data_IF_525456290641
#
_entry.id   IF_525456290641
#
_cell.length_a   1.000
_cell.length_b   1.000
_cell.length_c   1.000
_cell.angle_alpha   90.00
_cell.angle_beta   90.00
_cell.angle_gamma   90.00
#
_symmetry.space_group_name_H-M   'P 1'
#
loop_
_entity.id
_entity.type
_entity.pdbx_description
1 polymer ?
#
# COMPACT_ATOMS: atom_id res chain seq x y z
N UNK A 1 -53.04 48.59 -3.39
CA UNK A 1 -52.39 47.03 -3.37
C UNK A 1 -51.37 46.87 -5.11
N UNK A 2 -50.20 46.80 -4.61
CA UNK A 2 -48.99 46.71 -4.92
C UNK A 2 -48.87 45.73 -5.78
N UNK A 3 -48.51 45.76 -7.34
CA UNK A 3 -47.56 45.23 -7.65
C UNK A 3 -46.67 43.78 -8.15
N UNK A 4 -46.73 43.27 -9.02
CA UNK A 4 -45.40 42.97 -9.83
C UNK A 4 -45.24 42.00 -11.09
N UNK A 5 -44.29 42.41 -11.99
CA UNK A 5 -43.33 41.70 -13.14
C UNK A 5 -43.86 40.51 -14.10
N UNK A 6 -44.31 40.83 -15.11
CA UNK A 6 -42.64 40.14 -15.71
C UNK A 6 -43.16 39.55 -16.95
N UNK A 7 -42.37 39.44 -18.10
CA UNK A 7 -41.93 40.33 -19.44
C UNK A 7 -42.26 39.50 -20.85
N UNK A 8 -42.19 40.13 -22.02
CA UNK A 8 -42.58 39.53 -23.05
C UNK A 8 -41.23 39.16 -23.96
N UNK A 9 -41.88 37.90 -24.72
CA UNK A 9 -40.89 37.35 -25.42
C UNK A 9 -40.33 38.10 -26.98
N UNK A 10 -38.64 38.19 -26.51
CA UNK A 10 -38.22 39.50 -28.38
C UNK A 10 -37.18 38.98 -28.23
N UNK A 11 -37.64 38.50 -29.24
CA UNK A 11 -36.00 38.15 -30.66
C UNK A 11 -35.77 39.31 -31.17
N UNK A 12 -34.90 40.26 -31.60
CA UNK A 12 -34.10 40.29 -32.82
C UNK A 12 -32.48 40.45 -33.35
N UNK A 13 -32.60 39.53 -35.20
CA UNK A 13 -31.52 40.37 -35.57
C UNK A 13 -30.26 41.27 -35.27
N UNK A 14 -29.13 41.18 -35.48
CA UNK A 14 -28.56 40.91 -37.03
C UNK A 14 -26.92 41.95 -37.03
N UNK A 15 -26.34 41.78 -37.51
CA UNK A 15 -24.62 42.37 -38.06
C UNK A 15 -23.96 42.01 -37.09
N UNK A 16 -22.55 41.87 -37.63
CA UNK A 16 -21.98 41.71 -39.52
C UNK A 16 -20.61 42.40 -38.84
N UNK A 17 -19.80 41.94 -39.84
CA UNK A 17 -18.24 42.75 -39.67
C UNK A 17 -17.24 42.44 -39.27
N UNK A 18 -15.90 41.48 -39.10
CA UNK A 18 -14.87 41.92 -40.58
C UNK A 18 -13.50 42.72 -39.75
N UNK A 19 -12.83 42.43 -38.90
CA UNK A 19 -11.47 43.29 -38.78
C UNK A 19 -10.00 42.01 -38.83
N UNK A 20 -10.01 42.11 -40.10
CA UNK A 20 -8.70 41.51 -40.52
C UNK A 20 -7.90 42.74 -39.68
N UNK A 21 -6.12 42.04 -38.86
CA UNK A 21 -5.38 42.60 -38.66
C UNK A 21 -4.00 41.70 -38.57
N UNK A 22 -2.74 41.85 -39.71
CA UNK A 22 -1.64 41.20 -39.67
C UNK A 22 -0.91 41.69 -38.51
N UNK A 23 -0.30 41.06 -38.07
CA UNK A 23 1.40 40.90 -37.81
C UNK A 23 1.99 39.77 -37.20
N UNK A 24 2.89 38.70 -37.67
CA UNK A 24 3.98 38.77 -38.42
C UNK A 24 5.11 39.07 -37.22
N UNK A 25 5.67 38.30 -36.53
CA UNK A 25 6.95 38.16 -35.95
C UNK A 25 7.34 37.02 -35.49
N UNK A 26 7.51 35.83 -36.10
CA UNK A 26 9.24 35.72 -36.34
C UNK A 26 9.77 34.98 -35.53
N UNK A 27 9.32 33.94 -34.99
CA UNK A 27 10.43 32.91 -34.38
C UNK A 27 10.49 31.33 -34.88
N UNK A 28 11.30 30.70 -35.29
CA UNK A 28 11.69 29.10 -35.88
C UNK A 28 12.27 28.18 -35.34
N UNK A 29 11.68 27.62 -34.55
CA UNK A 29 12.30 26.03 -34.03
C UNK A 29 12.21 25.21 -34.62
N UNK A 30 13.48 24.66 -34.78
CA UNK A 30 13.31 23.14 -35.85
C UNK A 30 13.25 22.05 -34.64
N UNK A 31 12.97 21.16 -34.21
CA UNK A 31 12.92 20.26 -33.81
C UNK A 31 13.92 19.00 -34.51
N UNK A 32 14.47 17.95 -34.40
CA UNK A 32 15.60 17.32 -34.57
C UNK A 32 14.98 15.90 -34.84
N UNK A 33 14.96 15.17 -36.39
CA UNK A 33 14.51 13.80 -36.44
C UNK A 33 16.22 12.82 -36.71
N UNK A 34 16.19 11.74 -36.05
CA UNK A 34 17.33 10.91 -36.13
C UNK A 34 17.53 10.07 -37.42
N UNK A 35 18.33 8.75 -37.47
CA UNK A 35 19.50 8.95 -38.02
C UNK A 35 19.11 7.84 -38.92
N UNK A 36 20.06 8.01 -40.34
CA UNK A 36 21.01 6.93 -40.95
C UNK A 36 22.00 6.91 -41.87
N UNK A 37 23.32 6.14 -41.71
CA UNK A 37 24.30 5.83 -42.36
C UNK A 37 24.98 7.23 -43.16
N UNK A 38 25.98 6.90 -42.83
CA UNK A 38 27.35 6.83 -43.21
C UNK A 38 28.46 5.51 -43.54
N UNK A 39 28.77 5.57 -44.77
CA UNK A 39 29.84 4.24 -44.86
C UNK A 39 31.63 4.54 -44.16
N UNK A 40 31.57 3.33 -44.19
CA UNK A 40 33.80 3.27 -44.34
C UNK A 40 34.25 3.95 -45.07
N UNK A 41 35.25 4.85 -44.56
CA UNK A 41 36.51 4.61 -45.13
C UNK A 41 37.61 4.29 -44.47
N UNK A 42 38.70 3.56 -45.00
CA UNK A 42 39.71 2.97 -44.36
C UNK A 42 41.16 3.63 -44.40
N UNK A 43 41.49 4.40 -44.34
CA UNK A 43 43.01 4.73 -44.58
C UNK A 43 44.29 4.57 -43.38
N UNK A 44 45.36 4.18 -43.80
CA UNK A 44 46.63 3.22 -43.97
C UNK A 44 47.26 3.96 -43.16
N UNK A 45 47.97 3.58 -42.09
CA UNK A 45 48.98 4.44 -41.49
C UNK A 45 50.04 3.75 -41.35
N UNK A 46 51.14 3.13 -41.57
CA UNK A 46 52.24 1.96 -40.90
C UNK A 46 53.04 2.94 -40.15
N UNK A 47 53.68 1.91 -39.02
CA UNK A 47 53.96 2.34 -38.00
C UNK A 47 54.71 0.70 -37.73
N UNK A 48 56.10 0.65 -38.30
CA UNK A 48 56.72 -0.47 -37.89
C UNK A 48 57.20 -0.66 -36.22
N UNK A 49 56.56 -2.19 -36.25
CA UNK A 49 57.10 -2.56 -34.81
C UNK A 49 58.43 -3.08 -34.80
N UNK A 50 59.67 -2.65 -33.88
CA UNK A 50 60.94 -2.80 -33.90
C UNK A 50 61.14 -4.16 -33.00
N UNK A 51 61.15 -5.61 -32.87
CA UNK A 51 60.85 -6.00 -31.38
C UNK A 51 62.73 -6.98 -31.84
N UNK A 52 63.21 -6.20 -30.62
CA UNK A 52 64.57 -7.12 -30.35
C UNK A 52 64.26 -7.91 -30.07
N UNK A 53 65.20 -9.09 -30.34
CA UNK A 53 65.42 -10.31 -30.04
C UNK A 53 66.28 -10.73 -28.73
N UNK A 54 65.96 -11.44 -28.23
CA UNK A 54 67.19 -11.76 -27.31
C UNK A 54 66.68 -13.27 -26.75
N UNK A 55 68.16 -14.16 -27.57
CA UNK A 55 68.14 -15.79 -26.93
C UNK A 55 68.31 -15.66 -26.08
N UNK A 56 67.06 -16.33 -25.27
CA UNK A 56 67.63 -17.23 -23.67
C UNK A 56 67.83 -18.61 -23.98
N UNK A 57 68.86 -18.93 -23.02
CA UNK A 57 69.19 -20.83 -23.35
C UNK A 57 68.61 -21.11 -22.08
N UNK A 58 67.89 -22.31 -22.14
CA UNK A 58 67.31 -22.62 -20.92
C UNK A 58 68.18 -23.38 -20.45
N UNK A 59 68.49 -23.04 -19.05
CA UNK A 59 68.44 -25.23 -18.55
C UNK A 59 66.88 -25.00 -16.99
N UNK A 60 66.48 -26.50 -17.60
CA UNK A 60 65.37 -27.05 -16.69
C UNK A 60 66.25 -27.92 -15.77
N UNK A 61 66.16 -26.85 -14.69
CA UNK A 61 65.81 -27.92 -12.91
C UNK A 61 66.14 -27.41 -12.14
N UNK A 62 64.83 -27.13 -11.19
CA UNK A 62 64.19 -27.14 -9.71
C UNK A 62 62.47 -26.51 -9.81
N UNK A 63 61.60 -27.58 -10.60
CA UNK A 63 60.06 -26.98 -10.35
C UNK A 63 59.57 -28.36 -10.12
N UNK A 64 59.91 -29.14 -8.99
CA UNK A 64 59.03 -30.44 -8.60
C UNK A 64 58.88 -30.55 -6.92
N UNK A 65 59.21 -29.02 -6.35
CA UNK A 65 59.15 -29.33 -5.20
C UNK A 65 57.63 -28.34 -4.54
N UNK A 66 57.00 -27.82 -5.41
CA UNK A 66 56.32 -26.53 -4.26
C UNK A 66 54.56 -26.68 -4.76
N UNK A 67 54.11 -27.60 -5.69
CA UNK A 67 52.97 -28.13 -6.04
C UNK A 67 51.79 -28.16 -4.83
N UNK A 68 52.65 -29.26 -3.87
CA UNK A 68 51.42 -29.59 -2.66
C UNK A 68 51.17 -28.88 -1.33
N UNK A 69 51.08 -27.33 -1.19
CA UNK A 69 50.82 -26.86 0.22
C UNK A 69 50.21 -25.81 -0.62
N UNK A 70 49.47 -25.71 -1.51
CA UNK A 70 47.97 -24.60 -1.44
C UNK A 70 46.58 -25.43 -1.70
N UNK A 71 46.46 -26.66 -1.04
CA UNK A 71 45.17 -27.37 -0.76
C UNK A 71 44.95 -26.64 0.67
N UNK A 72 44.40 -25.54 0.71
CA UNK A 72 44.03 -24.23 1.37
C UNK A 72 42.46 -24.91 0.77
N UNK A 73 42.10 -25.91 2.30
CA UNK A 73 40.31 -25.96 2.32
C UNK A 73 40.00 -24.63 2.65
N UNK A 74 39.16 -23.79 1.84
CA UNK A 74 38.44 -22.72 2.27
C UNK A 74 37.60 -23.51 3.12
N UNK A 75 37.44 -23.28 4.33
CA UNK A 75 36.31 -23.48 5.01
C UNK A 75 35.33 -22.47 4.50
N UNK A 76 34.07 -23.51 4.22
CA UNK A 76 32.75 -22.21 4.20
C UNK A 76 32.58 -21.85 4.96
N UNK A 77 32.66 -20.22 4.90
CA UNK A 77 32.04 -19.39 6.45
C UNK A 77 30.56 -20.31 6.63
N UNK A 78 29.96 -20.25 7.38
CA UNK A 78 28.72 -20.84 7.57
C UNK A 78 27.96 -19.78 6.91
N UNK A 79 26.88 -19.91 6.32
CA UNK A 79 25.95 -19.65 5.32
C UNK A 79 25.56 -18.40 6.98
N UNK A 80 24.95 -17.23 6.37
CA UNK A 80 24.55 -16.14 7.23
C UNK A 80 23.29 -17.06 8.09
N UNK A 81 22.85 -16.48 9.30
CA UNK A 81 21.69 -17.11 9.57
C UNK A 81 20.38 -16.13 9.29
N UNK A 82 20.15 -17.73 8.43
CA UNK A 82 18.56 -17.66 7.88
C UNK A 82 17.71 -16.86 9.25
N UNK A 83 16.76 -15.22 9.34
CA UNK A 83 15.92 -15.40 9.96
C UNK A 83 14.75 -15.74 9.79
N UNK A 84 14.02 -15.98 10.72
CA UNK A 84 12.20 -16.35 10.63
C UNK A 84 11.41 -15.50 9.83
N UNK A 85 10.92 -15.08 9.07
CA UNK A 85 9.84 -14.59 8.13
C UNK A 85 8.58 -14.47 8.68
N UNK A 86 7.75 -13.26 8.80
CA UNK A 86 6.79 -13.66 8.87
C UNK A 86 5.67 -12.62 8.12
N UNK A 87 4.59 -12.23 7.79
CA UNK A 87 3.60 -11.12 6.86
C UNK A 87 3.01 -10.47 8.02
N UNK A 88 3.37 -8.68 7.81
CA UNK A 88 2.95 -7.92 8.56
C UNK A 88 1.85 -6.79 7.33
N UNK A 89 0.50 -6.57 7.49
CA UNK A 89 0.00 -5.64 7.53
C UNK A 89 -0.35 -4.68 7.89
N UNK A 90 0.16 -3.12 7.84
CA UNK A 90 -0.32 -2.03 8.48
C UNK A 90 -1.21 -1.22 8.01
N UNK A 91 -2.47 -0.66 8.90
CA UNK A 91 -3.43 -0.13 8.31
C UNK A 91 -3.29 1.25 9.24
N UNK A 92 -3.55 2.05 8.37
CA UNK A 92 -3.38 3.56 9.41
C UNK A 92 -5.22 4.24 9.49
N UNK A 93 -5.53 3.52 10.12
CA UNK A 93 -6.91 4.56 10.83
C UNK A 93 -6.67 5.64 11.33
N UNK A 94 -5.32 6.46 11.24
CA UNK A 94 -5.47 7.93 11.62
C UNK A 94 -5.59 9.05 11.04
N UNK A 95 -4.97 9.81 11.63
CA UNK A 95 -4.71 11.60 11.00
C UNK A 95 -3.75 11.76 10.40
N UNK A 96 -2.60 10.76 10.87
CA UNK A 96 -1.38 11.14 10.51
C UNK A 96 -0.68 10.48 8.96
N UNK A 97 0.18 10.86 8.77
CA UNK A 97 0.95 10.10 7.42
C UNK A 97 2.24 9.52 7.72
N UNK A 98 2.75 8.69 8.00
CA UNK A 98 3.74 8.23 8.76
C UNK A 98 4.45 6.53 7.60
N UNK A 99 5.94 6.54 7.94
CA UNK A 99 6.34 4.96 7.55
C UNK A 99 6.98 4.60 8.82
N UNK A 100 6.96 3.09 8.43
CA UNK A 100 6.81 1.74 9.19
C UNK A 100 8.50 1.40 8.80
N UNK A 101 9.47 0.98 10.18
CA UNK A 101 10.69 0.44 9.70
C UNK A 101 10.70 -0.54 10.79
N UNK A 102 11.19 -1.33 10.73
CA UNK A 102 11.58 -2.55 11.16
C UNK A 102 13.53 -2.74 11.07
N UNK A 103 13.49 -2.58 12.79
CA UNK A 103 15.12 -2.61 13.28
C UNK A 103 15.89 -1.13 12.37
N UNK A 104 15.49 -0.20 12.18
CA UNK A 104 15.92 1.37 11.83
C UNK A 104 15.88 1.05 10.01
N UNK A 105 15.28 0.07 9.16
CA UNK A 105 15.31 -0.04 7.81
C UNK A 105 13.69 -0.14 7.66
N UNK A 106 13.12 1.15 7.02
CA UNK A 106 11.91 1.62 6.30
C UNK A 106 11.38 -0.32 5.56
N UNK A 107 10.20 -0.39 5.77
CA UNK A 107 9.54 -1.32 5.15
C UNK A 107 8.95 -0.93 4.33
N UNK A 108 8.35 0.34 4.38
CA UNK A 108 6.63 0.50 3.56
C UNK A 108 7.50 1.26 1.81
N UNK A 109 8.52 0.58 1.39
CA UNK A 109 9.18 1.56 0.70
C UNK A 109 8.54 1.86 -0.82
N UNK A 110 7.37 1.62 -0.98
CA UNK A 110 6.50 2.01 -2.33
C UNK A 110 5.91 3.26 -1.73
N UNK A 111 5.55 3.53 -1.13
CA UNK A 111 4.70 4.69 -0.59
C UNK A 111 4.69 5.17 1.43
N UNK A 112 4.51 6.25 1.41
CA UNK A 112 3.81 6.76 2.63
C UNK A 112 2.73 6.18 2.92
N UNK A 113 2.28 5.86 4.45
CA UNK A 113 1.05 4.98 4.38
C UNK A 113 0.20 6.06 4.96
N UNK A 114 -0.75 7.27 3.86
CA UNK A 114 -1.90 8.10 4.54
C UNK A 114 -3.30 7.98 5.16
N UNK A 115 -3.70 8.97 5.86
CA UNK A 115 -5.03 7.83 6.30
C UNK A 115 -5.92 7.75 5.55
N UNK A 116 -6.78 6.09 6.03
CA UNK A 116 -6.77 5.14 5.13
C UNK A 116 -6.19 3.93 4.58
N UNK A 117 -4.92 4.73 4.30
CA UNK A 117 -3.66 3.74 3.93
C UNK A 117 -3.48 2.23 4.16
N UNK A 118 -3.54 1.25 3.57
CA UNK A 118 -3.02 0.03 3.82
C UNK A 118 -2.28 -0.58 3.07
N UNK A 119 -0.78 -1.26 3.82
CA UNK A 119 0.24 -1.09 3.63
C UNK A 119 0.62 -2.35 2.69
N UNK A 120 -0.11 -3.40 2.67
CA UNK A 120 -0.65 -4.88 2.00
C UNK A 120 0.47 -5.70 3.33
N UNK A 121 0.47 -7.25 2.90
CA UNK A 121 1.42 -7.31 3.39
C UNK A 121 2.53 -8.02 3.36
N UNK A 122 3.20 -6.66 4.33
CA UNK A 122 4.75 -6.55 4.01
C UNK A 122 5.53 -8.30 4.76
N UNK A 123 6.19 -8.77 4.20
CA UNK A 123 7.68 -9.78 4.25
C UNK A 123 8.49 -9.23 5.46
N UNK A 124 8.38 -9.27 7.00
CA UNK A 124 9.24 -9.29 8.11
C UNK A 124 9.85 -9.89 8.55
N UNK A 125 10.96 -9.89 9.85
CA UNK A 125 11.88 -10.72 10.43
C UNK A 125 10.65 -10.51 11.52
N UNK A 126 10.03 -12.26 11.96
CA UNK A 126 9.44 -12.87 12.86
C UNK A 126 9.97 -12.94 14.10
N UNK A 127 9.54 -12.76 15.74
CA UNK A 127 9.58 -12.97 16.46
C UNK A 127 9.63 -11.74 17.61
N UNK A 128 9.99 -11.13 18.47
CA UNK A 128 10.32 -9.98 18.99
C UNK A 128 11.21 -9.30 17.90
N UNK A 129 10.89 -7.93 17.95
CA UNK A 129 11.27 -7.14 16.43
C UNK A 129 11.08 -5.46 16.80
N UNK A 130 12.19 -4.99 17.16
CA UNK A 130 11.71 -3.32 17.15
C UNK A 130 10.96 -2.57 16.03
N UNK A 131 10.31 -1.58 16.11
CA UNK A 131 9.28 -1.24 15.06
C UNK A 131 9.00 -0.09 15.55
N UNK A 132 9.28 1.19 14.39
CA UNK A 132 9.38 2.41 15.02
C UNK A 132 8.70 3.04 13.76
N UNK A 133 7.82 4.13 14.15
CA UNK A 133 6.85 4.93 13.23
C UNK A 133 7.31 6.77 13.21
N UNK A 134 7.94 7.09 11.85
CA UNK A 134 8.16 8.09 11.69
C UNK A 134 7.12 8.74 11.11
N UNK A 135 6.95 10.36 11.19
CA UNK A 135 5.87 11.00 10.47
C UNK A 135 6.64 11.21 8.64
N UNK A 136 5.87 11.27 8.18
CA UNK A 136 6.19 11.67 6.73
C UNK A 136 7.16 13.01 6.65
N UNK A 137 8.28 13.21 5.98
CA UNK A 137 9.17 14.01 5.91
C UNK A 137 9.84 14.70 7.45
N UNK A 138 9.65 13.99 8.57
CA UNK A 138 10.72 13.67 9.79
C UNK A 138 11.59 12.98 9.93
N UNK A 139 13.14 13.03 9.79
CA UNK A 139 13.83 11.85 10.59
C UNK A 139 13.10 11.42 12.10
N UNK A 140 12.53 11.67 12.86
CA UNK A 140 12.21 11.37 14.10
C UNK A 140 11.41 10.60 14.18
N UNK A 141 12.15 9.49 15.58
CA UNK A 141 10.96 8.41 15.76
C UNK A 141 9.92 9.15 16.75
N UNK A 142 8.64 8.78 15.99
CA UNK A 142 7.34 9.43 17.33
C UNK A 142 6.93 8.55 17.64
N UNK A 143 6.90 7.17 17.72
CA UNK A 143 6.81 6.40 18.32
C UNK A 143 7.75 4.85 17.91
N UNK A 144 8.13 4.07 19.05
CA UNK A 144 9.18 2.96 18.87
C UNK A 144 8.66 2.05 19.66
N UNK A 145 8.28 0.48 19.15
CA UNK A 145 7.68 -0.65 19.74
C UNK A 145 8.16 -2.02 19.72
N UNK A 146 7.96 -2.64 20.57
CA UNK A 146 8.27 -4.38 20.17
C UNK A 146 6.89 -4.53 19.77
N UNK A 147 6.99 -5.16 18.69
CA UNK A 147 6.02 -6.56 18.33
C UNK A 147 6.53 -7.88 18.21
N UNK A 148 5.81 -8.80 18.74
CA UNK A 148 6.43 -10.37 18.80
C UNK A 148 5.37 -10.65 17.62
N UNK A 149 6.05 -10.96 16.38
CA UNK A 149 5.64 -11.59 15.37
C UNK A 149 5.54 -13.01 15.30
N UNK A 150 4.25 -14.19 15.15
CA UNK A 150 4.24 -15.40 15.14
C UNK A 150 4.57 -16.01 13.57
N UNK A 151 5.71 -17.08 13.04
CA UNK A 151 5.58 -17.49 12.07
C UNK A 151 4.56 -18.44 11.51
N UNK A 152 3.53 -19.20 12.15
CA UNK A 152 2.09 -19.76 11.92
C UNK A 152 1.03 -18.66 11.69
N UNK A 153 0.97 -17.30 11.64
CA UNK A 153 0.21 -16.48 11.55
C UNK A 153 0.49 -15.33 10.95
N UNK A 154 -0.18 -14.56 9.65
CA UNK A 154 0.10 -13.33 9.33
C UNK A 154 -0.60 -12.49 10.90
N UNK A 155 -0.29 -11.59 10.42
CA UNK A 155 -0.61 -9.81 11.52
C UNK A 155 -1.38 -9.24 10.35
N UNK A 156 -1.85 -8.21 10.99
CA UNK A 156 -2.50 -7.11 11.00
C UNK A 156 -2.07 -5.63 12.02
N UNK A 157 -1.87 -4.96 12.04
CA UNK A 157 -1.22 -3.59 12.87
C UNK A 157 -2.66 -2.76 12.59
N UNK A 158 -3.43 -2.13 13.34
CA UNK A 158 -4.18 -1.49 13.52
C UNK A 158 -3.86 0.34 14.13
N UNK A 159 -3.42 0.92 13.31
CA UNK A 159 -2.95 2.52 13.81
C UNK A 159 -3.85 3.22 14.22
N UNK A 160 -4.51 3.40 15.30
CA UNK A 160 -5.24 4.64 15.57
C UNK A 160 -5.22 5.91 15.99
N UNK A 161 -3.36 6.09 15.84
CA UNK A 161 -2.71 7.29 16.25
C UNK A 161 -1.09 6.62 16.97
N UNK A 162 -0.12 7.54 16.57
CA UNK A 162 0.65 7.44 16.99
C UNK A 162 1.75 7.42 18.49
N UNK A 163 0.75 6.66 19.62
CA UNK A 163 0.57 6.55 20.75
C UNK A 163 0.66 5.05 20.92
N UNK A 164 1.56 4.64 21.87
CA UNK A 164 1.64 3.11 21.92
C UNK A 164 -0.33 2.21 22.38
N UNK A 165 -1.01 3.11 22.95
CA UNK A 165 -2.13 2.60 23.39
C UNK A 165 -3.23 3.00 22.70
N UNK A 166 -2.85 3.26 21.39
CA UNK A 166 -3.28 3.83 20.15
C UNK A 166 -2.83 2.96 18.83
N UNK A 167 -2.89 2.02 19.35
CA UNK A 167 -2.27 0.81 17.97
C UNK A 167 -2.47 -0.78 18.82
N UNK A 168 -2.94 -1.18 17.92
CA UNK A 168 -3.29 -2.85 18.22
C UNK A 168 -3.02 -3.76 17.10
N UNK A 169 -2.93 -4.86 17.71
CA UNK A 169 -2.14 -6.66 16.79
C UNK A 169 -3.42 -7.27 16.25
N UNK A 170 -3.48 -7.63 15.63
CA UNK A 170 -4.49 -9.00 15.17
C UNK A 170 -3.88 -9.84 14.33
N UNK A 171 -4.57 -10.74 14.50
CA UNK A 171 -3.54 -12.22 14.31
C UNK A 171 -4.46 -12.70 12.95
N UNK A 172 -4.36 -12.98 12.04
CA UNK A 172 -5.58 -12.71 10.47
C UNK A 172 -5.18 -14.71 9.90
N UNK A 173 -5.42 -15.02 11.20
CA UNK A 173 -5.80 -16.51 11.23
C UNK A 173 -7.11 -17.16 10.80
N UNK A 174 -7.42 -17.89 9.60
CA UNK A 174 -8.44 -18.34 9.12
C UNK A 174 -8.77 -19.48 8.47
N UNK A 175 -9.52 -20.29 8.75
CA UNK A 175 -10.01 -21.71 7.99
C UNK A 175 -10.58 -21.08 6.82
N UNK A 176 -9.97 -21.43 5.36
CA UNK A 176 -10.44 -21.10 4.35
C UNK A 176 -11.59 -21.72 4.26
N UNK A 177 -12.89 -21.09 3.35
CA UNK A 177 -14.11 -21.43 2.89
C UNK A 177 -14.11 -21.86 1.83
N UNK A 178 -14.06 -22.92 1.08
CA UNK A 178 -14.12 -23.41 -0.65
C UNK A 178 -15.58 -23.44 -1.48
N UNK A 179 -16.61 -22.54 -0.76
CA UNK A 179 -18.13 -21.96 -1.32
C UNK A 179 -17.95 -21.21 -1.71
N UNK A 180 -19.56 -21.31 -1.67
CA UNK A 180 -19.93 -19.79 -2.50
C UNK A 180 -20.07 -18.68 -1.16
N UNK A 181 -19.10 -18.39 -0.66
CA UNK A 181 -18.94 -17.67 0.34
C UNK A 181 -18.17 -17.17 0.92
N UNK A 182 -18.02 -15.85 1.15
CA UNK A 182 -16.87 -14.72 1.40
C UNK A 182 -16.94 -15.20 3.13
N UNK A 183 -15.62 -15.10 3.80
CA UNK A 183 -15.59 -15.18 5.13
C UNK A 183 -15.05 -13.47 5.11
N UNK A 184 -16.22 -13.16 6.73
CA UNK A 184 -15.43 -11.35 6.59
C UNK A 184 -15.59 -11.48 8.51
N UNK A 185 -14.79 -10.39 8.79
CA UNK A 185 -15.15 -10.36 9.95
C UNK A 185 -14.78 -9.11 10.06
N UNK A 186 -15.61 -7.90 10.94
CA UNK A 186 -15.26 -6.47 11.79
C UNK A 186 -14.40 -6.42 12.57
N UNK A 187 -13.93 -5.46 12.28
CA UNK A 187 -12.61 -4.63 13.88
C UNK A 187 -12.89 -2.93 13.90
N UNK A 188 -13.67 -2.86 14.99
CA UNK A 188 -13.48 -1.16 15.59
C UNK A 188 -12.73 -0.34 15.68
N UNK A 189 -11.66 0.47 14.87
CA UNK A 189 -10.67 0.68 14.88
C UNK A 189 -11.06 2.63 14.73
N UNK A 190 -12.36 2.78 14.83
CA UNK A 190 -12.90 4.38 15.34
C UNK A 190 -13.10 4.91 16.85
N UNK A 191 -12.09 5.43 17.16
CA UNK A 191 -12.36 5.92 18.40
C UNK A 191 -13.39 7.14 19.01
N UNK A 192 -13.85 6.73 20.16
CA UNK A 192 -15.16 7.54 20.90
C UNK A 192 -16.42 7.38 20.21
N UNK A 193 -16.75 6.29 19.30
CA UNK A 193 -17.95 5.92 18.92
C UNK A 193 -19.06 5.21 19.75
N UNK A 194 -18.61 5.05 20.90
CA UNK A 194 -19.46 3.64 21.27
C UNK A 194 -19.31 2.60 20.98
N UNK A 195 -20.09 1.66 21.21
CA UNK A 195 -20.31 0.39 20.50
C UNK A 195 -20.63 0.31 19.49
N UNK A 196 -20.35 -0.48 18.87
CA UNK A 196 -20.54 -0.78 16.91
C UNK A 196 -21.24 -1.86 16.65
N UNK A 197 -22.63 -1.93 16.21
CA UNK A 197 -23.40 -2.52 15.18
C UNK A 197 -23.48 -2.46 13.72
N UNK A 198 -22.79 -3.08 13.05
CA UNK A 198 -22.66 -3.92 12.16
C UNK A 198 -23.36 -4.49 11.32
N UNK A 199 -24.01 -4.61 9.80
CA UNK A 199 -25.23 -5.19 9.51
C UNK A 199 -24.29 -5.29 7.96
N UNK A 200 -24.32 -6.45 7.12
CA UNK A 200 -24.58 -6.95 6.08
C UNK A 200 -25.77 -7.72 5.31
N UNK A 201 -26.08 -6.95 4.37
CA UNK A 201 -27.15 -7.01 3.90
C UNK A 201 -27.09 -7.28 1.83
N UNK A 202 -28.25 -8.06 1.43
CA UNK A 202 -27.83 -8.57 -0.32
C UNK A 202 -28.74 -7.11 -0.82
N UNK A 203 -29.61 -6.45 -0.20
CA UNK A 203 -30.43 -4.71 -0.86
C UNK A 203 -30.04 -4.03 0.55
N UNK A 204 -30.59 -2.82 -0.06
CA UNK A 204 -30.49 -1.56 0.25
C UNK A 204 -31.87 -1.49 1.49
N UNK A 205 -32.91 -2.50 1.16
CA UNK A 205 -33.49 -3.06 2.97
C UNK A 205 -32.51 -3.69 3.58
N UNK A 206 -31.94 -3.01 4.87
CA UNK A 206 -31.61 -3.88 5.92
C UNK A 206 -33.02 -4.15 6.65
N UNK A 207 -33.57 -5.25 6.32
CA UNK A 207 -34.39 -5.67 6.99
C UNK A 207 -34.46 -7.71 6.45
N UNK A 208 -34.30 -8.46 7.74
CA UNK A 208 -34.35 -9.54 7.51
C UNK A 208 -33.79 -10.94 7.86
N UNK A 209 -32.29 -10.37 7.10
CA UNK A 209 -31.20 -11.50 6.59
C UNK A 209 -29.77 -10.59 6.99
N UNK A 210 -29.28 -10.72 7.97
CA UNK A 210 -28.21 -9.46 8.40
C UNK A 210 -27.35 -10.45 9.45
N UNK A 211 -26.14 -10.63 8.40
CA UNK A 211 -25.18 -10.73 9.85
C UNK A 211 -24.55 -9.95 10.33
N UNK A 212 -24.50 -9.99 11.25
CA UNK A 212 -24.94 -8.98 12.83
C UNK A 212 -23.77 -8.89 13.03
N UNK A 213 -22.75 -7.99 13.03
CA UNK A 213 -21.62 -8.14 14.09
C UNK A 213 -22.24 -6.87 15.36
N UNK A 214 -22.48 -7.47 16.60
CA UNK A 214 -23.02 -6.54 17.67
C UNK A 214 -22.48 -6.44 18.50
N UNK A 215 -22.45 -4.79 19.42
CA UNK A 215 -21.62 -4.70 20.21
C UNK A 215 -20.31 -4.43 20.12
N UNK A 216 -19.46 -3.88 19.14
CA UNK A 216 -18.32 -3.60 18.72
C UNK A 216 -18.00 -2.69 19.58
N UNK A 217 -17.21 -2.73 20.32
CA UNK A 217 -16.37 -1.97 21.01
C UNK A 217 -15.15 -1.40 20.78
N UNK A 218 -14.33 -0.33 21.13
CA UNK A 218 -13.31 0.33 20.11
C UNK A 218 -12.13 -1.14 20.66
N UNK A 219 -11.46 -1.35 19.14
CA UNK A 219 -10.64 -1.94 18.89
C UNK A 219 -10.72 -3.53 19.61
N UNK A 220 -11.93 -3.67 19.57
CA UNK A 220 -12.43 -5.53 19.34
C UNK A 220 -12.34 -5.55 18.26
N UNK A 221 -11.89 -7.20 18.25
CA UNK A 221 -11.86 -7.85 17.20
C UNK A 221 -13.01 -9.20 17.22
N UNK A 222 -13.80 -8.86 15.93
CA UNK A 222 -14.74 -10.14 15.91
C UNK A 222 -13.89 -11.43 15.43
N UNK A 223 -15.21 -12.82 15.44
CA UNK A 223 -14.44 -13.69 14.86
C UNK A 223 -14.96 -13.94 13.08
N UNK A 224 -13.80 -14.24 12.20
CA UNK A 224 -14.63 -14.34 10.78
C UNK A 224 -16.33 -15.17 10.69
N UNK A 225 -16.95 -14.48 9.87
CA UNK A 225 -18.52 -15.06 9.63
C UNK A 225 -18.38 -15.75 8.33
N UNK A 226 -18.80 -16.24 7.88
CA UNK A 226 -19.41 -16.43 7.02
C UNK A 226 -20.47 -15.96 6.27
N UNK A 227 -20.03 -14.82 5.11
CA UNK A 227 -21.21 -14.04 4.40
C UNK A 227 -21.22 -15.23 3.06
N UNK A 228 -22.79 -15.26 2.45
CA UNK A 228 -22.73 -15.60 1.23
C UNK A 228 -22.91 -14.27 0.19
N UNK A 229 -22.11 -15.13 -1.03
CA UNK A 229 -21.78 -13.90 -2.11
C UNK A 229 -22.85 -13.99 -3.37
N UNK A 230 -24.30 -13.84 -3.35
CA UNK A 230 -25.02 -13.84 -4.44
C UNK A 230 -24.74 -12.97 -5.88
N UNK A 231 -24.50 -12.02 -5.47
CA UNK A 231 -23.87 -11.18 -6.61
C UNK A 231 -23.20 -10.25 -6.73
N UNK A 232 -22.19 -10.34 -5.22
CA UNK A 232 -20.65 -9.89 -5.63
C UNK A 232 -20.93 -8.46 -4.68
N UNK A 233 -21.63 -8.05 -4.21
CA UNK A 233 -21.88 -6.59 -3.70
C UNK A 233 -22.84 -7.09 -2.26
N UNK A 234 -22.69 -6.32 -1.37
CA UNK A 234 -23.01 -6.07 -0.05
C UNK A 234 -23.21 -4.79 0.57
N UNK A 235 -24.38 -4.20 1.03
CA UNK A 235 -24.88 -3.27 1.96
C UNK A 235 -24.42 -3.45 2.32
N UNK A 236 -23.13 -2.44 3.53
CA UNK A 236 -22.80 -2.19 4.47
C UNK A 236 -23.30 -1.19 5.34
N UNK A 237 -23.87 -1.33 6.72
CA UNK A 237 -24.16 -0.32 7.75
C UNK A 237 -23.77 0.06 8.83
N UNK A 238 -22.95 0.66 9.05
CA UNK A 238 -22.60 0.42 11.03
C UNK A 238 -23.41 1.50 11.34
N UNK A 239 -23.56 1.41 13.00
CA UNK A 239 -24.92 2.25 13.37
C UNK A 239 -24.18 1.74 14.93
N UNK A 240 -24.85 3.13 15.99
CA UNK A 240 -24.45 2.73 17.35
C UNK A 240 -25.15 1.97 17.76
N UNK A 241 -24.66 0.83 18.59
CA UNK A 241 -25.76 -0.32 19.99
C UNK A 241 -26.77 0.62 20.56
N UNK A 242 -27.64 -0.43 20.91
CA UNK A 242 -28.66 0.51 21.48
C UNK A 242 -29.64 1.16 20.32
N UNK A 243 -29.84 0.49 19.59
CA UNK A 243 -31.11 1.16 18.95
C UNK A 243 -30.72 2.42 18.14
N UNK A 244 -29.37 2.99 17.78
CA UNK A 244 -28.55 4.16 17.99
C UNK A 244 -28.47 4.79 16.49
N UNK A 245 -27.97 5.54 16.31
CA UNK A 245 -27.94 6.29 14.83
C UNK A 245 -27.15 5.77 14.00
N UNK A 246 -27.41 5.54 12.89
CA UNK A 246 -26.85 5.26 11.76
C UNK A 246 -25.51 6.40 11.12
N UNK A 247 -24.43 5.49 11.33
CA UNK A 247 -22.92 6.16 11.05
C UNK A 247 -22.61 6.66 9.79
N UNK A 248 -22.88 5.18 9.02
CA UNK A 248 -22.48 4.89 7.28
C UNK A 248 -23.12 4.16 6.96
N UNK A 249 -23.47 4.14 5.60
CA UNK A 249 -24.01 3.25 4.73
C UNK A 249 -23.32 3.35 3.32
N UNK A 250 -22.42 1.75 3.16
CA UNK A 250 -22.08 1.98 2.30
C UNK A 250 -22.29 1.05 1.34
N UNK A 251 -21.39 0.32 0.07
CA UNK A 251 -21.96 -0.53 -0.43
C UNK A 251 -20.51 -1.35 -0.93
N UNK A 252 -19.95 -2.42 -0.63
CA UNK A 252 -18.58 -3.41 -0.41
C UNK A 252 -18.75 -4.56 -1.63
N UNK A 253 -17.46 -4.55 -2.26
CA UNK A 253 -17.87 -5.97 -2.69
C UNK A 253 -17.39 -7.01 -2.26
N UNK A 254 -17.94 -8.24 -2.47
CA UNK A 254 -17.04 -9.22 -1.74
C UNK A 254 -17.08 -11.04 -3.24
N UNK A 255 -16.03 -10.94 -2.69
CA UNK A 255 -15.95 -12.48 -3.95
C UNK A 255 -16.28 -13.64 -2.99
N UNK A 256 -16.71 -14.91 -3.65
CA UNK A 256 -16.51 -16.52 -2.92
C UNK A 256 -15.05 -16.89 -2.98
N UNK A 257 -15.02 -17.51 -1.56
CA UNK A 257 -13.45 -17.89 -1.50
C UNK A 257 -12.56 -17.35 -1.10
N UNK A 258 -12.71 -15.97 -0.94
CA UNK A 258 -11.72 -14.58 -0.61
C UNK A 258 -12.56 -13.87 1.89
N UNK A 259 -11.23 -13.99 1.89
CA UNK A 259 -11.51 -13.65 3.68
C UNK A 259 -10.82 -11.95 3.65
N UNK A 260 -12.17 -11.66 4.21
CA UNK A 260 -12.30 -10.15 4.24
C UNK A 260 -12.05 -9.90 5.70
N UNK A 261 -11.57 -8.53 6.20
CA UNK A 261 -11.62 -7.48 7.16
C UNK A 261 -12.31 -6.28 7.32
N UNK A 262 -13.40 -6.50 7.67
CA UNK A 262 -13.92 -4.53 7.50
C UNK A 262 -13.49 -3.72 9.05
N UNK A 263 -13.11 -2.63 8.73
CA UNK A 263 -12.46 -1.69 9.83
C UNK A 263 -13.10 -0.34 9.72
N UNK A 264 -13.40 0.12 10.99
CA UNK A 264 -13.69 1.76 11.04
C UNK A 264 -12.48 2.61 11.32
N UNK A 265 -12.29 3.70 11.03
CA UNK A 265 -11.28 4.47 10.80
C UNK A 265 -11.96 5.74 11.04
N UNK A 266 -11.28 6.97 11.38
CA UNK A 266 -11.97 8.31 12.00
C UNK A 266 -12.75 8.23 13.03
N UNK A 267 -13.78 10.06 13.48
CA UNK A 267 -14.36 10.04 14.30
C UNK A 267 -15.58 10.19 14.01
N UNK A 268 -16.53 9.77 14.51
CA UNK A 268 -18.04 10.80 14.19
C UNK A 268 -17.94 12.56 14.56
N UNK A 269 -18.50 12.76 13.60
CA UNK A 269 -18.57 14.73 13.47
C UNK A 269 -17.04 15.47 12.67
N UNK A 270 -16.69 14.54 12.67
CA UNK A 270 -14.52 14.95 12.21
C UNK A 270 -15.16 15.10 10.17
N UNK A 271 -14.37 16.07 9.49
CA UNK A 271 -14.95 15.97 8.32
C UNK A 271 -13.09 15.51 7.66
N UNK A 272 -13.04 15.52 6.44
CA UNK A 272 -12.01 15.19 5.32
C UNK A 272 -11.07 13.32 5.68
N UNK A 273 -10.03 13.63 5.98
CA UNK A 273 -9.51 12.31 6.31
C UNK A 273 -9.53 11.99 7.88
N UNK A 274 -10.04 12.73 8.61
CA UNK A 274 -10.59 12.61 10.22
C UNK A 274 -12.26 12.05 10.38
N UNK A 275 -12.70 12.26 9.21
CA UNK A 275 -14.36 11.42 9.05
C UNK A 275 -14.33 10.22 9.31
N UNK A 276 -15.02 9.83 10.29
CA UNK A 276 -15.82 8.41 10.64
C UNK A 276 -15.96 8.01 9.01
N UNK A 277 -15.61 6.26 8.96
CA UNK A 277 -15.47 5.96 7.84
C UNK A 277 -15.38 4.41 8.02
N UNK A 278 -14.98 3.62 7.16
CA UNK A 278 -14.72 2.33 6.66
C UNK A 278 -14.10 1.98 5.85
N UNK A 279 -13.34 0.91 6.03
CA UNK A 279 -12.03 0.36 5.39
C UNK A 279 -12.94 -1.40 4.53
N UNK A 280 -11.76 -1.69 3.98
CA UNK A 280 -11.84 -3.57 3.46
C UNK A 280 -10.76 -3.71 3.41
N UNK A 281 -10.01 -4.93 4.01
CA UNK A 281 -8.96 -5.66 3.95
C UNK A 281 -8.99 -7.21 3.16
N UNK A 282 -8.68 -7.58 2.24
CA UNK A 282 -8.63 -8.73 2.07
C UNK A 282 -7.43 -9.52 2.94
N UNK A 283 -7.75 -10.33 3.57
CA UNK A 283 -6.73 -10.86 4.37
C UNK A 283 -5.67 -12.21 3.61
N UNK A 284 -4.88 -12.43 3.75
CA UNK A 284 -3.69 -13.31 3.17
C UNK A 284 -3.46 -14.41 4.37
#
# INVERSE_FOLDING_TARGET
>A
MLNLFQHPTGHPDELKEHVRCRNRLGMTIKAPTTPNFYPFITNNINKQLYISTMKFKAPVLLVSGIIALLASCKKEDPAPPVLPETRLNVVNASVDVFNIFQSGNRINNTASLYPGGISGYLNVTAGEQNYEFKRNGSPDVVLGMKLALDTLTTHSLFVVGLAADQMFLSDDSFTADTGSRALVRFINASPDDGELNVALADTSAIAGETISYSDKAFKSISEFLPVAVTNGSKQLKISRSGGGITLLTDTINLQAGSVYTIFTKGKSGQAGSAAFGAGIITNQ
#
